data_IF_105780083427
#
_entry.id   IF_105780083427
#
_cell.length_a   1.000
_cell.length_b   1.000
_cell.length_c   1.000
_cell.angle_alpha   90.00
_cell.angle_beta   90.00
_cell.angle_gamma   90.00
#
_symmetry.space_group_name_H-M   'P 1'
#
loop_
_entity.id
_entity.type
_entity.pdbx_description
1 polymer ?
#
# COMPACT_ATOMS: atom_id res chain seq x y z
N UNK A 1 7.79 12.86 -17.79
CA UNK A 1 6.78 12.28 -18.53
C UNK A 1 5.40 11.88 -17.45
N UNK A 2 4.39 11.92 -17.40
CA UNK A 2 3.73 10.87 -16.36
C UNK A 2 3.93 9.52 -16.59
N UNK A 3 4.17 8.82 -15.73
CA UNK A 3 4.36 7.38 -15.91
C UNK A 3 2.83 6.72 -15.98
N UNK A 4 2.19 6.07 -16.77
CA UNK A 4 1.05 5.21 -16.75
C UNK A 4 0.71 4.66 -15.67
N UNK A 5 -0.67 5.07 -14.93
CA UNK A 5 -0.77 4.43 -13.57
C UNK A 5 -0.87 2.46 -13.77
N UNK A 6 -0.93 1.77 -15.11
CA UNK A 6 -1.20 0.63 -14.85
C UNK A 6 0.16 -0.09 -15.68
N UNK A 7 1.20 0.69 -16.03
CA UNK A 7 1.94 -0.05 -16.03
C UNK A 7 3.42 -0.23 -14.99
N UNK A 8 3.15 -1.82 -15.17
CA UNK A 8 4.06 -2.23 -14.15
C UNK A 8 5.47 -2.05 -14.84
N UNK A 9 6.44 -1.70 -14.03
CA UNK A 9 7.67 -1.86 -14.37
C UNK A 9 8.60 -2.65 -13.08
N UNK A 10 9.17 -3.67 -14.15
CA UNK A 10 10.08 -4.77 -13.04
C UNK A 10 11.05 -4.02 -12.11
N UNK A 11 10.83 -4.45 -10.99
CA UNK A 11 12.07 -4.03 -10.21
C UNK A 11 13.47 -4.68 -10.25
N UNK A 12 14.38 -3.53 -10.46
CA UNK A 12 15.77 -3.64 -10.31
C UNK A 12 16.16 -3.79 -8.61
N UNK A 13 16.44 -5.14 -8.74
CA UNK A 13 17.12 -5.09 -7.10
C UNK A 13 17.78 -4.09 -7.28
N UNK A 14 19.21 -4.54 -7.66
CA UNK A 14 20.26 -3.62 -7.08
C UNK A 14 20.39 -2.08 -7.23
N UNK A 15 19.34 -1.71 -7.99
CA UNK A 15 18.76 -0.22 -8.24
C UNK A 15 17.91 -0.32 -6.75
N UNK A 16 17.39 -0.75 -6.60
CA UNK A 16 16.19 -0.60 -5.76
C UNK A 16 17.27 -0.75 -4.25
N UNK A 17 17.93 -1.52 -3.94
CA UNK A 17 19.17 -1.30 -3.13
C UNK A 17 19.83 -0.17 -2.84
N UNK A 18 20.46 0.26 -3.61
CA UNK A 18 21.40 1.35 -3.73
C UNK A 18 20.17 2.44 -3.22
N UNK A 19 18.72 2.83 -3.68
CA UNK A 19 18.16 4.17 -3.19
C UNK A 19 17.59 3.37 -2.34
N UNK A 20 17.37 2.03 -1.38
CA UNK A 20 17.24 2.46 -0.05
C UNK A 20 18.61 2.38 1.35
N UNK A 21 19.71 2.28 0.63
CA UNK A 21 21.23 3.12 1.26
C UNK A 21 21.23 4.49 1.19
N UNK A 22 21.12 5.07 0.33
CA UNK A 22 21.20 6.18 -0.08
C UNK A 22 20.35 7.28 0.25
N UNK A 23 19.21 6.54 0.45
CA UNK A 23 17.37 7.24 0.97
C UNK A 23 17.34 7.60 2.18
N UNK A 24 16.62 8.82 2.78
CA UNK A 24 16.18 8.62 4.05
C UNK A 24 14.70 8.47 4.30
N UNK A 25 14.92 7.18 5.38
CA UNK A 25 13.87 7.12 5.84
C UNK A 25 14.05 6.53 8.17
N UNK A 26 13.37 6.55 8.16
CA UNK A 26 12.80 6.38 10.25
C UNK A 26 11.77 5.23 10.10
N UNK A 27 11.88 4.84 11.67
CA UNK A 27 11.19 3.71 11.87
C UNK A 27 9.72 4.51 12.94
N UNK A 28 8.88 4.54 12.74
CA UNK A 28 7.71 4.93 13.61
C UNK A 28 7.41 4.05 14.64
N UNK A 29 7.40 5.41 15.70
CA UNK A 29 6.96 4.56 17.36
C UNK A 29 5.35 4.64 17.07
N UNK A 30 5.15 4.46 18.65
CA UNK A 30 3.69 4.17 18.97
C UNK A 30 3.21 5.62 19.27
N UNK A 31 3.80 6.76 19.28
CA UNK A 31 3.39 7.88 19.09
C UNK A 31 3.28 8.72 17.86
N UNK A 32 4.04 8.36 17.14
CA UNK A 32 3.94 8.61 15.46
C UNK A 32 2.49 8.81 14.71
N UNK A 33 2.40 9.38 14.50
CA UNK A 33 1.21 9.62 13.46
C UNK A 33 1.64 9.02 11.87
N UNK A 34 0.73 8.36 11.44
CA UNK A 34 0.25 7.72 10.26
C UNK A 34 -0.54 7.93 9.12
N UNK A 35 -0.36 8.88 8.21
CA UNK A 35 -2.00 9.55 7.67
C UNK A 35 -1.98 8.50 6.60
N UNK A 36 -2.33 7.36 6.55
CA UNK A 36 -2.73 6.02 5.64
C UNK A 36 -4.03 6.10 4.79
N UNK A 37 -5.00 6.70 5.22
CA UNK A 37 -6.55 6.79 4.78
C UNK A 37 -6.52 7.49 3.94
N UNK A 38 -6.35 8.72 3.09
CA UNK A 38 -6.42 10.00 2.57
C UNK A 38 -5.28 10.37 1.75
N UNK A 39 -5.47 10.88 0.59
CA UNK A 39 -4.32 11.70 0.00
C UNK A 39 -4.47 13.34 0.78
N UNK A 40 -3.33 13.64 1.40
CA UNK A 40 -3.37 15.40 1.46
C UNK A 40 -4.07 16.06 0.74
N UNK A 41 -3.26 15.71 -0.30
CA UNK A 41 -4.10 17.34 -1.57
C UNK A 41 -5.40 17.06 -2.14
N UNK A 42 -5.88 15.80 -2.40
CA UNK A 42 -7.21 15.22 -2.91
C UNK A 42 -8.37 14.20 -2.34
N UNK A 43 -7.97 13.49 -0.82
CA UNK A 43 -8.66 13.05 -0.47
C UNK A 43 -9.23 11.57 -1.00
N UNK A 44 -8.25 11.28 -2.19
CA UNK A 44 -8.43 10.01 -2.74
C UNK A 44 -7.84 8.84 -1.45
N UNK A 45 -8.41 7.65 -1.42
CA UNK A 45 -8.58 6.62 -0.89
C UNK A 45 -7.59 5.74 -1.24
N UNK A 46 -7.33 4.57 -0.82
CA UNK A 46 -6.57 3.16 -1.08
C UNK A 46 -7.31 2.65 -2.35
N UNK A 47 -8.37 2.67 -2.24
CA UNK A 47 -9.64 2.18 -3.40
C UNK A 47 -9.50 2.80 -4.21
N UNK A 48 -9.12 3.59 -4.05
CA UNK A 48 -8.65 4.65 -5.62
C UNK A 48 -8.10 3.81 -6.63
N UNK A 49 -7.48 3.76 -8.28
CA UNK A 49 -6.90 3.13 -8.90
C UNK A 49 -5.50 4.45 -8.73
N UNK A 50 -4.35 3.11 -8.64
CA UNK A 50 -3.01 3.65 -8.36
C UNK A 50 -3.04 3.52 -6.74
N UNK A 51 -3.69 3.46 -5.73
CA UNK A 51 -3.28 3.12 -4.47
C UNK A 51 -2.98 4.55 -3.61
N UNK A 52 -2.09 4.42 -2.40
CA UNK A 52 -1.85 5.52 -1.96
C UNK A 52 -0.18 5.05 -1.54
N UNK A 53 0.19 6.29 -1.42
CA UNK A 53 1.93 6.36 -0.91
C UNK A 53 1.75 7.26 0.38
N UNK A 54 2.76 6.44 0.80
CA UNK A 54 2.81 7.14 2.35
C UNK A 54 4.39 7.06 2.43
N UNK A 55 4.98 8.71 2.87
CA UNK A 55 6.30 8.34 2.63
C UNK A 55 7.06 7.91 3.95
N UNK A 56 7.92 7.65 3.71
CA UNK A 56 8.66 6.65 4.97
C UNK A 56 9.75 7.61 5.62
N UNK A 57 9.50 8.64 5.72
CA UNK A 57 10.06 9.60 6.31
C UNK A 57 9.29 10.69 7.14
N UNK A 58 8.13 11.08 6.91
CA UNK A 58 7.42 12.44 7.45
C UNK A 58 6.01 11.29 7.39
N UNK A 59 5.51 10.18 7.20
CA UNK A 59 3.97 9.45 7.20
C UNK A 59 2.77 10.26 6.89
N UNK A 60 3.05 11.11 5.69
CA UNK A 60 2.24 11.65 4.99
C UNK A 60 1.87 11.19 3.52
N UNK A 61 0.84 11.21 3.43
CA UNK A 61 -0.03 10.17 2.55
C UNK A 61 -0.19 11.05 0.98
N UNK A 62 0.20 10.50 0.00
CA UNK A 62 -0.46 10.95 -1.34
C UNK A 62 -0.88 10.06 -2.24
N UNK A 63 -1.90 10.21 -3.29
CA UNK A 63 -2.31 9.61 -4.29
C UNK A 63 -1.06 9.54 -5.65
N UNK A 64 -1.35 8.54 -6.28
CA UNK A 64 -0.54 8.59 -7.41
C UNK A 64 -0.07 9.54 -8.06
N UNK A 65 -0.78 10.15 -8.84
CA UNK A 65 -0.81 11.69 -9.12
C UNK A 65 -0.34 13.03 -8.28
N UNK A 66 0.14 12.68 -6.83
CA UNK A 66 0.40 14.08 -6.07
C UNK A 66 1.61 13.34 -5.51
N UNK A 67 2.43 11.86 -5.85
CA UNK A 67 3.21 11.31 -4.91
C UNK A 67 4.51 12.30 -5.54
N UNK A 68 4.76 11.93 -7.06
CA UNK A 68 5.85 13.03 -7.63
C UNK A 68 6.17 14.34 -7.65
N UNK A 69 5.01 15.09 -7.01
CA UNK A 69 5.15 16.24 -7.06
C UNK A 69 5.53 16.39 -5.51
N UNK A 70 5.23 15.85 -4.49
CA UNK A 70 5.86 16.15 -3.17
C UNK A 70 7.07 15.40 -2.97
N UNK A 71 7.52 14.59 -4.08
CA UNK A 71 8.92 13.73 -3.70
C UNK A 71 9.82 14.55 -4.38
N UNK A 72 9.16 15.40 -5.80
CA UNK A 72 10.08 16.77 -6.10
C UNK A 72 10.41 18.05 -5.65
N UNK A 73 9.60 18.41 -4.51
CA UNK A 73 9.66 19.50 -3.62
C UNK A 73 9.85 19.28 -2.23
N UNK A 74 9.80 17.82 -1.81
CA UNK A 74 10.65 17.65 -0.40
C UNK A 74 12.18 16.37 -0.49
N UNK A 75 11.99 16.40 -1.48
CA UNK A 75 13.57 15.18 -1.92
C UNK A 75 13.06 14.09 -1.02
N UNK A 76 12.57 13.41 -0.61
CA UNK A 76 11.38 12.71 0.11
C UNK A 76 11.58 11.25 -1.13
N UNK A 77 12.32 10.37 -1.59
CA UNK A 77 12.02 9.47 -2.43
C UNK A 77 11.29 8.08 -1.96
N UNK A 78 11.59 7.85 -0.85
CA UNK A 78 10.75 6.66 -0.84
C UNK A 78 9.53 6.06 0.41
N UNK A 79 9.03 5.68 -0.41
CA UNK A 79 7.44 5.22 -0.25
C UNK A 79 7.26 3.92 0.12
N UNK A 80 5.90 3.87 1.19
CA UNK A 80 5.36 3.01 1.24
C UNK A 80 3.91 2.60 0.44
N UNK A 81 3.33 2.00 -1.16
CA UNK A 81 2.49 1.68 -1.67
C UNK A 81 1.55 1.05 -0.71
N UNK A 82 0.65 1.38 -1.48
CA UNK A 82 -1.02 0.74 -0.62
C UNK A 82 -2.02 0.52 -1.40
N UNK A 83 -2.40 -0.33 -1.76
CA UNK A 83 -3.60 -0.62 -2.63
C UNK A 83 -4.74 -1.53 -1.58
N UNK A 84 -6.37 -1.30 -1.84
CA UNK A 84 -7.04 -1.94 -0.81
C UNK A 84 -8.17 -2.55 -2.34
N UNK A 85 -8.65 -3.77 -1.88
CA UNK A 85 -9.77 -4.35 -2.75
C UNK A 85 -10.99 -4.95 -2.30
N UNK A 86 -12.25 -4.69 -2.53
CA UNK A 86 -13.16 -5.47 -2.14
C UNK A 86 -13.28 -6.55 -2.60
N UNK A 87 -13.19 -7.72 -1.86
CA UNK A 87 -13.19 -9.25 -2.00
C UNK A 87 -14.33 -10.05 -1.76
N UNK A 88 -15.52 -10.19 -2.56
CA UNK A 88 -16.88 -10.70 -2.13
C UNK A 88 -16.48 -12.43 -1.25
N UNK A 89 -17.25 -12.60 -0.03
CA UNK A 89 -17.33 -13.54 0.47
C UNK A 89 -18.13 -14.77 -0.53
N UNK A 90 -19.36 -14.85 -1.39
CA UNK A 90 -20.06 -15.14 -1.67
C UNK A 90 -19.53 -16.24 -2.57
N UNK A 91 -18.22 -16.54 -2.80
CA UNK A 91 -17.53 -17.24 -3.92
C UNK A 91 -16.61 -18.51 -3.35
N UNK A 92 -16.96 -19.10 -2.63
CA UNK A 92 -16.08 -19.71 -1.54
C UNK A 92 -17.07 -20.92 -0.91
N UNK A 93 -18.37 -21.19 -1.24
CA UNK A 93 -19.07 -22.03 -0.78
C UNK A 93 -19.59 -23.04 -1.83
N UNK A 94 -19.11 -23.56 -2.55
CA UNK A 94 -19.06 -24.79 -3.74
C UNK A 94 -17.39 -25.81 -4.06
N UNK A 95 -16.99 -25.71 -2.59
CA UNK A 95 -15.94 -26.80 -2.94
C UNK A 95 -15.70 -26.99 -1.54
N UNK A 96 -16.63 -28.68 -1.37
CA UNK A 96 -15.64 -29.65 -0.20
C UNK A 96 -14.72 -29.22 1.59
N UNK A 97 -15.46 -29.31 2.11
CA UNK A 97 -14.91 -29.67 3.04
C UNK A 97 -13.77 -29.29 3.59
N UNK A 98 -13.55 -28.59 5.16
CA UNK A 98 -12.99 -28.83 6.22
C UNK A 98 -12.85 -27.31 7.17
N UNK A 99 -13.19 -26.45 7.79
CA UNK A 99 -12.89 -25.35 8.89
C UNK A 99 -11.92 -25.72 9.34
N UNK A 100 -10.95 -24.17 9.04
CA UNK A 100 -9.63 -23.89 9.37
C UNK A 100 -9.93 -22.81 10.61
N UNK A 101 -10.08 -22.63 11.63
CA UNK A 101 -9.54 -21.51 12.42
C UNK A 101 -9.34 -20.39 12.46
N UNK A 102 -9.20 -19.27 12.58
CA UNK A 102 -8.42 -18.02 13.45
C UNK A 102 -8.32 -17.08 12.58
N UNK A 103 -9.25 -15.96 12.93
CA UNK A 103 -8.93 -14.49 13.64
C UNK A 103 -9.95 -13.56 13.31
N UNK A 104 -10.17 -12.91 14.12
CA UNK A 104 -11.48 -11.81 14.72
C UNK A 104 -11.12 -10.41 13.78
N UNK A 105 -12.39 -10.53 13.39
CA UNK A 105 -12.58 -8.46 13.26
C UNK A 105 -14.20 -7.66 12.69
N UNK A 106 -14.73 -7.77 14.37
CA UNK A 106 -15.48 -6.47 14.24
C UNK A 106 -16.66 -6.35 13.10
N UNK A 107 -17.75 -7.19 13.53
CA UNK A 107 -19.23 -6.64 12.93
C UNK A 107 -19.54 -5.14 13.51
N UNK A 108 -19.83 -4.10 12.34
CA UNK A 108 -20.36 -2.90 12.41
C UNK A 108 -21.86 -3.26 12.52
N UNK A 109 -23.18 -3.76 13.50
CA UNK A 109 -24.13 -3.95 13.04
C UNK A 109 -25.29 -2.61 13.22
N UNK A 110 -25.86 -2.39 11.83
CA UNK A 110 -26.85 -1.32 12.02
C UNK A 110 -28.02 -1.91 11.41
N UNK A 111 -29.14 -2.04 12.22
CA UNK A 111 -30.36 -2.79 11.50
C UNK A 111 -30.60 -1.82 10.82
N UNK A 112 -30.63 -1.84 9.51
CA UNK A 112 -31.59 -0.76 8.14
C UNK A 112 -31.30 -2.37 6.86
N UNK A 113 -31.95 -2.33 6.71
CA UNK A 113 -32.53 -3.70 5.67
C UNK A 113 -31.33 -3.65 3.99
N UNK A 114 -30.49 -3.28 4.00
CA UNK A 114 -29.49 -2.99 3.16
C UNK A 114 -29.02 -4.57 3.08
N UNK A 115 -29.20 -5.12 1.75
CA UNK A 115 -28.52 -6.80 1.02
C UNK A 115 -26.89 -6.27 1.65
N UNK A 116 -26.46 -7.14 2.95
CA UNK A 116 -25.39 -6.50 3.25
C UNK A 116 -24.44 -8.16 3.29
N UNK A 117 -24.47 -8.15 1.46
CA UNK A 117 -23.02 -8.45 0.52
C UNK A 117 -21.97 -8.49 1.48
N UNK A 118 -21.56 -9.66 2.67
CA UNK A 118 -20.28 -9.64 3.34
C UNK A 118 -19.10 -9.35 2.73
N UNK A 119 -18.22 -7.84 2.29
CA UNK A 119 -17.07 -8.20 1.68
C UNK A 119 -16.27 -7.59 2.58
N UNK A 120 -14.62 -8.63 1.95
CA UNK A 120 -13.34 -8.75 2.70
C UNK A 120 -12.68 -7.36 2.42
N UNK A 121 -12.11 -6.01 3.10
CA UNK A 121 -11.13 -5.66 2.28
C UNK A 121 -9.55 -6.81 2.33
N UNK A 122 -9.06 -6.32 1.36
CA UNK A 122 -7.24 -7.08 1.23
C UNK A 122 -6.49 -5.59 1.00
N UNK A 123 -5.31 -5.18 1.28
CA UNK A 123 -4.65 -4.46 1.80
C UNK A 123 -3.67 -5.13 0.93
N UNK A 124 -2.64 -4.60 -0.18
CA UNK A 124 -1.38 -5.31 -0.33
C UNK A 124 -0.77 -3.75 -0.28
N UNK A 125 0.68 -4.09 0.27
CA UNK A 125 2.08 -3.42 0.61
C UNK A 125 2.94 -3.64 -0.46
N UNK A 126 3.80 -2.83 -0.84
CA UNK A 126 4.82 -2.82 -1.53
C UNK A 126 5.74 -1.20 -1.37
N UNK A 127 7.17 -1.48 -1.35
CA UNK A 127 7.96 -0.35 -1.40
C UNK A 127 8.16 0.21 -2.71
N UNK A 128 8.34 1.63 -3.07
CA UNK A 128 8.66 1.98 -4.17
C UNK A 128 9.53 3.07 -3.91
N UNK A 129 10.20 3.64 -5.01
CA UNK A 129 11.20 4.33 -5.07
C UNK A 129 11.03 5.86 -6.02
N UNK A 130 10.85 6.82 -5.53
CA UNK A 130 10.74 7.59 -6.71
C UNK A 130 12.04 8.17 -7.97
N UNK A 131 12.06 8.34 -8.80
CA UNK A 131 11.06 8.59 -10.17
C UNK A 131 10.23 7.53 -10.05
N UNK A 132 10.55 5.55 -9.96
CA UNK A 132 10.26 4.80 -10.32
C UNK A 132 9.12 3.79 -9.32
N UNK A 133 7.99 4.79 -9.33
CA UNK A 133 6.75 4.47 -8.46
C UNK A 133 5.96 3.38 -8.53
N UNK A 134 6.21 2.65 -9.99
CA UNK A 134 5.69 1.67 -10.47
C UNK A 134 6.38 0.65 -10.29
N UNK A 135 7.67 0.72 -9.93
CA UNK A 135 8.56 -0.74 -9.84
C UNK A 135 8.20 -0.95 -8.21
N UNK A 136 6.96 -1.56 -8.04
CA UNK A 136 6.65 -2.48 -7.00
C UNK A 136 7.36 -3.76 -6.63
N UNK A 137 8.15 -3.02 -5.31
CA UNK A 137 9.27 -4.40 -4.27
C UNK A 137 8.17 -4.98 -3.28
N UNK A 138 7.35 -6.09 -3.47
CA UNK A 138 6.81 -6.65 -2.66
C UNK A 138 7.99 -6.66 -1.02
N UNK A 139 6.49 -6.89 -0.19
CA UNK A 139 7.26 -7.00 0.93
C UNK A 139 7.14 -8.25 1.68
N UNK A 140 8.22 -9.08 1.58
CA UNK A 140 7.62 -10.62 1.63
C UNK A 140 8.91 -10.93 2.84
N UNK A 141 9.36 -11.97 2.66
CA UNK A 141 10.57 -12.51 4.00
C UNK A 141 11.84 -12.86 3.38
N UNK A 142 11.94 -12.46 2.08
CA UNK A 142 13.19 -12.80 1.43
C UNK A 142 13.66 -10.85 1.05
N UNK A 143 12.59 -10.02 1.05
CA UNK A 143 13.01 -8.28 1.60
C UNK A 143 14.14 -8.19 2.45
N UNK A 144 14.08 -8.84 3.80
CA UNK A 144 15.53 -9.02 4.81
C UNK A 144 16.60 -9.11 4.17
N UNK A 145 16.66 -10.55 3.65
CA UNK A 145 17.61 -11.08 2.93
C UNK A 145 18.35 -10.32 1.65
N UNK A 146 17.80 -9.53 1.11
CA UNK A 146 17.73 -8.95 0.12
C UNK A 146 18.55 -7.16 0.14
N UNK A 147 18.17 -6.91 1.85
CA UNK A 147 18.74 -5.90 2.05
C UNK A 147 20.01 -5.76 2.44
N UNK A 148 20.06 -6.87 3.43
CA UNK A 148 21.00 -7.40 4.27
C UNK A 148 22.11 -8.18 4.15
N UNK A 149 22.13 -9.23 2.85
CA UNK A 149 22.68 -10.14 2.20
C UNK A 149 23.69 -9.59 1.46
#
# INVERSE_FOLDING_TARGET
MAVPQDAEEPVCPERFRRTLREGSFTVPDISTKVYKEECTYCFRTPFFTGGLFVCLKTYACFCFTHVGVYAEQSGNTLFLHISSKKVNLESEEESDGEPKDKITRLAIGTDSGFDTKKFDVVDNYSLVSFPHINAKCPIDEKLGADLYG
#
